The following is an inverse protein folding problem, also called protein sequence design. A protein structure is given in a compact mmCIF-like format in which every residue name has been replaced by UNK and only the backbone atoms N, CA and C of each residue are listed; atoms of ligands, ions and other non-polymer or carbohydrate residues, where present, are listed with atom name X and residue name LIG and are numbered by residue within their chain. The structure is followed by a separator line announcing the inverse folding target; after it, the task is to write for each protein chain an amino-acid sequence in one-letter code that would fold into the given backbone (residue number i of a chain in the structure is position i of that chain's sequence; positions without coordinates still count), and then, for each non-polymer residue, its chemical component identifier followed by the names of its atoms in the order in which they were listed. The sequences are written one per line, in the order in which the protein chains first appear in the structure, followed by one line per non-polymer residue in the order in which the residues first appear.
data_IF_032443506856
#
_entry.id   IF_032443506856
#
_cell.length_a   1.000
_cell.length_b   1.000
_cell.length_c   1.000
_cell.angle_alpha   90.00
_cell.angle_beta   90.00
_cell.angle_gamma   90.00
#
_symmetry.space_group_name_H-M   'P 1'
#
loop_
_entity.id
_entity.type
_entity.pdbx_description
1 polymer ?
#
# COMPACT_ATOMS: atom_id res chain seq x y z
N UNK A 1 -1.33 14.93 5.20
CA UNK A 1 -0.94 13.82 4.59
C UNK A 1 -2.02 12.78 4.85
N UNK A 2 -2.47 11.76 4.20
CA UNK A 2 -3.23 10.86 4.78
C UNK A 2 -3.15 9.95 5.66
N UNK A 3 -4.39 9.20 6.06
CA UNK A 3 -4.04 8.29 7.26
C UNK A 3 -4.04 6.87 7.06
N UNK A 4 -3.05 5.90 7.13
CA UNK A 4 -3.69 4.42 6.71
C UNK A 4 -5.01 4.32 6.35
N UNK A 5 -5.85 4.33 7.71
CA UNK A 5 -7.22 4.38 7.82
C UNK A 5 -8.21 4.73 6.40
N UNK A 6 -7.63 6.19 5.99
CA UNK A 6 -8.38 6.51 4.89
C UNK A 6 -7.88 5.73 3.62
N UNK A 7 -6.89 4.58 3.60
CA UNK A 7 -6.53 4.32 2.35
C UNK A 7 -7.21 2.62 2.73
N UNK A 8 -8.17 2.08 4.17
CA UNK A 8 -8.56 0.70 4.30
C UNK A 8 -10.05 0.77 3.49
N UNK A 9 -10.15 -0.11 2.62
CA UNK A 9 -11.79 -0.14 2.38
C UNK A 9 -12.00 -1.28 3.03
N UNK A 10 -13.43 -0.68 3.65
CA UNK A 10 -14.67 -1.50 4.98
C UNK A 10 -14.75 -3.20 4.33
N UNK A 11 -14.90 -3.26 2.71
CA UNK A 11 -15.31 -3.92 2.15
C UNK A 11 -14.17 -5.27 2.35
N UNK A 12 -12.68 -5.09 2.06
CA UNK A 12 -11.77 -5.76 1.77
C UNK A 12 -11.52 -6.86 2.63
N UNK A 13 -11.59 -8.14 1.82
CA UNK A 13 -11.57 -9.63 2.78
C UNK A 13 -10.10 -10.21 2.95
N UNK A 14 -9.09 -9.38 1.76
CA UNK A 14 -7.75 -9.76 1.90
C UNK A 14 -6.81 -8.14 1.32
N UNK A 15 -6.18 -8.22 2.13
CA UNK A 15 -4.74 -7.12 1.60
C UNK A 15 -3.83 -7.61 1.18
N UNK A 16 -2.86 -7.22 -0.08
CA UNK A 16 -1.99 -7.98 -0.83
C UNK A 16 -1.06 -6.98 -0.52
N UNK A 17 0.49 -6.85 0.20
CA UNK A 17 1.43 -6.19 0.64
C UNK A 17 2.45 -7.15 -0.28
N UNK A 18 3.38 -6.02 -1.15
CA UNK A 18 4.44 -6.84 -1.68
C UNK A 18 5.34 -5.56 -2.00
N UNK A 19 6.71 -5.96 -1.55
CA UNK A 19 7.65 -5.02 -1.95
C UNK A 19 8.23 -4.92 -3.24
N UNK A 20 8.79 -4.21 -4.08
CA UNK A 20 9.52 -4.25 -5.18
C UNK A 20 11.09 -3.56 -5.14
N UNK A 21 11.78 -4.27 -5.34
CA UNK A 21 13.33 -3.51 -5.23
C UNK A 21 13.81 -3.04 -6.78
N UNK A 22 14.06 -1.95 -6.91
CA UNK A 22 13.82 -1.51 -7.98
C UNK A 22 15.36 -0.89 -8.08
N UNK A 23 16.33 -0.28 -6.83
CA UNK A 23 17.44 -0.58 -6.56
C UNK A 23 17.80 1.11 -6.92
N UNK A 24 16.80 2.51 -7.72
CA UNK A 24 17.48 3.45 -7.57
C UNK A 24 16.16 4.05 -7.18
N UNK A 25 15.96 5.89 -7.31
CA UNK A 25 14.87 6.31 -6.75
C UNK A 25 14.06 6.41 -8.26
N UNK A 26 14.56 6.91 -9.48
CA UNK A 26 14.11 6.90 -10.39
C UNK A 26 13.56 5.58 -11.01
N UNK A 27 14.34 4.72 -10.54
CA UNK A 27 13.45 2.94 -11.03
C UNK A 27 12.23 3.25 -10.10
N UNK A 28 12.37 3.21 -9.38
CA UNK A 28 10.95 3.35 -7.97
C UNK A 28 9.93 4.12 -9.03
N UNK A 29 9.89 5.27 -9.34
CA UNK A 29 9.74 6.37 -9.72
C UNK A 29 8.79 5.24 -11.25
N UNK A 30 9.82 5.46 -11.95
CA UNK A 30 9.00 4.72 -13.30
C UNK A 30 7.93 3.56 -13.39
N UNK A 31 8.66 2.65 -12.28
CA UNK A 31 7.56 0.97 -11.99
C UNK A 31 6.38 1.58 -11.24
N UNK A 32 6.40 2.52 -10.51
CA UNK A 32 4.61 3.11 -9.41
C UNK A 32 4.43 3.64 -10.67
N UNK A 33 4.88 4.53 -11.60
CA UNK A 33 4.47 5.48 -12.61
C UNK A 33 3.56 4.09 -13.75
N UNK A 34 4.21 3.61 -14.12
CA UNK A 34 4.00 2.23 -15.09
C UNK A 34 2.85 1.52 -14.10
N UNK A 35 2.88 1.16 -13.51
CA UNK A 35 1.71 0.36 -12.48
C UNK A 35 0.42 1.14 -12.23
N UNK A 36 0.55 2.58 -12.18
CA UNK A 36 -0.50 3.59 -12.41
C UNK A 36 -1.23 3.46 -13.41
N UNK A 37 0.10 3.61 -14.60
CA UNK A 37 -0.47 4.29 -16.26
C UNK A 37 -1.25 2.58 -16.42
N UNK A 38 -0.68 1.41 -16.14
CA UNK A 38 -1.35 -0.03 -16.62
C UNK A 38 -2.82 0.05 -15.80
N UNK A 39 -2.81 0.59 -14.68
CA UNK A 39 -4.52 0.54 -13.79
C UNK A 39 -5.59 1.17 -14.35
N UNK A 40 -5.21 2.51 -14.68
CA UNK A 40 -5.57 3.38 -15.44
C UNK A 40 -6.06 2.98 -16.36
N UNK A 41 -5.56 2.64 -17.36
CA UNK A 41 -6.21 1.78 -18.76
C UNK A 41 -6.50 0.55 -19.02
N UNK A 42 -6.35 -0.40 -17.73
CA UNK A 42 -7.24 -1.65 -17.56
C UNK A 42 -8.75 -1.45 -16.95
N UNK A 43 -9.59 -2.19 -17.46
CA UNK A 43 -11.10 -2.04 -16.95
C UNK A 43 -10.86 -2.38 -15.43
N UNK A 44 -11.73 -1.92 -14.37
CA UNK A 44 -11.30 -2.15 -13.38
C UNK A 44 -11.92 -3.62 -12.78
N UNK A 45 -10.90 -4.82 -12.13
CA UNK A 45 -11.66 -5.89 -11.89
C UNK A 45 -12.67 -5.87 -10.61
N UNK A 46 -13.89 -6.35 -10.88
CA UNK A 46 -14.87 -6.24 -10.04
C UNK A 46 -14.44 -6.32 -8.75
N UNK A 47 -13.57 -7.03 -8.36
CA UNK A 47 -13.14 -7.58 -6.94
C UNK A 47 -12.12 -6.70 -6.04
N UNK A 48 -11.67 -6.05 -6.91
CA UNK A 48 -10.51 -5.30 -6.42
C UNK A 48 -11.04 -3.87 -5.98
N UNK A 49 -11.20 -3.55 -4.61
CA UNK A 49 -11.44 -2.43 -3.97
C UNK A 49 -10.38 -1.23 -3.97
N UNK A 50 -9.27 -1.22 -3.71
CA UNK A 50 -8.39 -0.41 -3.51
C UNK A 50 -6.43 -0.95 -3.66
N UNK A 51 -6.30 0.06 -4.06
CA UNK A 51 -4.53 -0.16 -4.57
C UNK A 51 -4.11 1.31 -4.35
N UNK A 52 -2.87 1.06 -3.40
CA UNK A 52 -1.70 2.13 -3.13
C UNK A 52 -0.68 1.72 -3.43
N UNK A 53 0.27 2.93 -4.02
CA UNK A 53 1.57 2.58 -4.23
C UNK A 53 2.30 3.82 -3.58
N UNK A 54 3.71 3.06 -2.74
CA UNK A 54 4.52 3.96 -2.05
C UNK A 54 6.07 4.06 -2.57
N UNK A 55 6.46 5.05 -2.52
CA UNK A 55 8.17 4.82 -2.37
C UNK A 55 8.62 4.91 -1.02
N UNK A 56 10.05 4.59 -1.41
CA UNK A 56 10.79 3.93 -0.26
C UNK A 56 11.30 5.07 0.24
N UNK A 57 11.27 5.85 1.74
CA UNK A 57 12.68 7.02 1.73
C UNK A 57 14.18 6.87 1.50
N UNK A 58 14.53 5.52 0.92
CA UNK A 58 15.77 5.19 1.06
C UNK A 58 15.89 4.76 -0.79
N UNK A 59 14.61 5.30 -1.43
CA UNK A 59 14.85 5.31 -2.60
C UNK A 59 14.82 4.32 -3.58
N UNK A 60 14.96 2.67 -3.02
CA UNK A 60 16.41 1.63 -3.25
C UNK A 60 14.48 0.79 -3.41
N UNK A 61 13.69 1.11 -3.26
CA UNK A 61 12.47 0.20 -3.54
C UNK A 61 10.37 0.61 -3.65
N UNK A 62 9.53 0.74 -3.89
CA UNK A 62 8.50 0.80 -3.76
C UNK A 62 7.63 -0.53 -2.69
N UNK A 63 6.45 -0.47 -1.95
CA UNK A 63 5.45 -1.10 -1.68
C UNK A 63 4.27 -0.87 -2.65
N UNK A 64 2.99 -2.08 -2.73
CA UNK A 64 2.83 -1.96 -3.63
C UNK A 64 1.43 -2.69 -2.66
N UNK A 65 0.29 -2.03 -2.51
CA UNK A 65 -0.79 -2.41 -1.15
C UNK A 65 -1.94 -2.39 -2.23
N UNK A 66 -2.82 -3.49 -2.44
CA UNK A 66 -3.97 -3.52 -2.90
C UNK A 66 -5.01 -4.33 -2.29
N UNK A 67 -5.85 -4.08 -2.26
CA UNK A 67 -7.50 -4.54 -1.32
C UNK A 67 -8.10 -4.85 -2.31
N UNK A 68 -8.46 -6.40 -1.83
CA UNK A 68 -9.63 -7.15 -2.57
C UNK A 68 -10.93 -7.90 -1.86
N UNK A 69 -11.93 -7.89 -2.12
CA UNK A 69 -13.37 -8.45 -1.87
C UNK A 69 -12.89 -9.69 -1.14
N UNK A 70 -11.94 -11.00 -1.89
CA UNK A 70 -11.64 -12.05 -1.45
C UNK A 70 -10.32 -12.64 -1.79
N UNK A 71 -9.80 -13.46 -1.48
CA UNK A 71 -8.51 -13.99 -1.74
C UNK A 71 -8.61 -14.76 -3.12
N UNK A 72 -9.77 -15.42 -3.36
CA UNK A 72 -10.43 -16.40 -5.02
C UNK A 72 -10.39 -15.30 -6.13
N UNK A 73 -11.00 -13.81 -5.66
CA UNK A 73 -11.24 -13.03 -6.52
C UNK A 73 -10.10 -12.18 -7.15
N UNK A 74 -8.85 -11.60 -6.38
CA UNK A 74 -7.64 -12.14 -6.90
C UNK A 74 -7.20 -12.82 -7.64
N UNK A 75 -6.92 -14.00 -7.12
CA UNK A 75 -6.44 -15.81 -7.85
C UNK A 75 -7.18 -15.47 -9.28
N UNK A 76 -8.02 -15.33 -9.34
CA UNK A 76 -9.11 -15.39 -11.09
C UNK A 76 -8.62 -14.47 -11.62
N UNK A 77 -8.34 -13.22 -10.68
CA UNK A 77 -8.06 -11.90 -11.99
C UNK A 77 -6.35 -12.24 -12.38
N UNK A 78 -5.79 -12.46 -11.16
CA UNK A 78 -4.16 -13.12 -11.62
C UNK A 78 -3.74 -14.37 -12.32
N UNK A 79 -4.54 -15.45 -12.59
CA UNK A 79 -4.48 -16.12 -13.60
C UNK A 79 -4.63 -15.60 -14.96
N UNK A 80 -5.15 -14.82 -15.18
CA UNK A 80 -5.70 -14.54 -16.36
C UNK A 80 -5.14 -12.99 -16.76
N UNK A 81 -4.69 -12.45 -16.10
CA UNK A 81 -4.17 -10.91 -16.37
C UNK A 81 -2.88 -10.56 -15.61
N UNK A 82 -2.62 -11.24 -14.85
CA UNK A 82 -1.28 -10.38 -14.41
C UNK A 82 0.31 -10.28 -14.72
N UNK A 83 0.54 -11.52 -15.91
CA UNK A 83 1.23 -11.73 -16.59
C UNK A 83 1.54 -10.49 -17.63
N UNK A 84 0.28 -10.11 -18.49
CA UNK A 84 0.31 -9.14 -19.30
C UNK A 84 0.57 -7.93 -18.06
N UNK A 85 0.00 -7.34 -17.23
CA UNK A 85 -0.09 -6.34 -16.43
C UNK A 85 1.65 -5.78 -15.84
N UNK A 86 2.11 -7.10 -15.56
CA UNK A 86 3.64 -7.18 -14.60
C UNK A 86 4.64 -6.77 -16.73
N UNK A 87 4.28 -7.28 -17.40
CA UNK A 87 5.03 -7.66 -18.34
C UNK A 87 5.98 -5.97 -18.76
N UNK A 88 4.73 -4.95 -18.95
CA UNK A 88 5.21 -3.26 -19.76
C UNK A 88 6.12 -3.19 -17.93
N UNK A 89 6.00 -2.87 -16.82
CA UNK A 89 6.59 -2.75 -15.34
C UNK A 89 8.33 -3.53 -16.02
N UNK A 90 8.11 -4.81 -16.43
CA UNK A 90 9.06 -5.28 -16.46
C UNK A 90 10.50 -4.49 -17.94
N UNK A 91 9.69 -4.50 -18.50
CA UNK A 91 9.97 -4.02 -19.83
C UNK A 91 10.84 -2.45 -19.43
N UNK A 92 10.42 -1.72 -18.85
CA UNK A 92 10.48 -0.53 -18.61
C UNK A 92 11.33 -0.70 -17.04
N UNK A 93 11.44 -1.53 -16.17
CA UNK A 93 12.13 -1.26 -15.52
C UNK A 93 13.16 -3.21 -15.41
N UNK A 94 13.85 -3.13 -16.05
CA UNK A 94 14.43 -4.26 -16.35
C UNK A 94 15.15 -4.90 -14.86
N UNK A 95 14.79 -6.51 -14.54
CA UNK A 95 15.45 -7.12 -13.73
C UNK A 95 15.18 -6.22 -12.04
N UNK A 96 14.29 -5.76 -12.15
CA UNK A 96 12.88 -5.44 -10.62
C UNK A 96 12.98 -6.88 -9.89
N UNK A 97 13.31 -6.47 -9.03
CA UNK A 97 13.13 -7.90 -7.42
C UNK A 97 11.68 -7.96 -7.17
N UNK A 98 11.13 -8.97 -7.22
CA UNK A 98 9.64 -8.87 -6.02
C UNK A 98 9.68 -10.10 -5.44
N UNK A 99 10.08 -9.79 -3.78
CA UNK A 99 10.96 -10.91 -3.45
C UNK A 99 9.17 -11.63 -2.75
N UNK A 100 8.57 -11.46 -2.76
CA UNK A 100 6.83 -11.93 -2.48
C UNK A 100 5.57 -11.14 -2.45
N UNK A 101 4.68 -11.93 -2.53
CA UNK A 101 3.49 -11.26 -2.48
C UNK A 101 2.73 -11.78 -1.48
N UNK A 102 2.75 -10.93 0.26
CA UNK A 102 1.85 -11.57 1.38
C UNK A 102 0.40 -11.16 1.39
N UNK A 103 -0.23 -11.78 1.20
CA UNK A 103 -1.86 -11.88 1.50
C UNK A 103 -2.20 -11.92 3.10
N UNK A 104 -2.85 -10.85 3.70
CA UNK A 104 -3.12 -10.17 4.84
C UNK A 104 -4.48 -10.07 5.21
N UNK A 105 -4.65 -10.16 6.31
CA UNK A 105 -5.96 -9.38 6.83
C UNK A 105 -5.73 -8.12 8.07
N UNK A 106 -6.46 -6.85 7.74
CA UNK A 106 -6.28 -5.96 8.96
C UNK A 106 -6.90 -6.83 9.95
N UNK A 107 -5.89 -6.87 11.15
CA UNK A 107 -6.28 -7.44 12.27
C UNK A 107 -6.78 -6.28 13.49
N UNK A 108 -6.15 -5.66 13.41
CA UNK A 108 -6.18 -4.19 14.26
C UNK A 108 -5.60 -3.10 14.25
N UNK A 109 -5.95 -1.66 14.60
CA UNK A 109 -5.68 -0.61 14.40
C UNK A 109 -5.85 -0.51 15.72
N UNK A 110 -4.45 1.07 16.23
CA UNK A 110 -4.11 1.18 17.49
C UNK A 110 -3.58 2.28 17.02
N UNK A 111 -4.34 3.35 17.56
CA UNK A 111 -4.32 5.10 17.45
C UNK A 111 -3.50 5.89 18.59
N UNK A 112 -2.55 6.27 18.39
CA UNK A 112 -2.09 6.90 19.65
C UNK A 112 -2.26 8.44 19.58
N UNK A 113 -2.08 8.65 18.51
CA UNK A 113 -2.60 10.26 17.99
C UNK A 113 -3.08 10.48 16.84
N UNK A 114 -4.18 11.11 17.11
CA UNK A 114 -5.32 11.54 15.65
C UNK A 114 -5.08 12.91 15.09
N UNK A 115 -4.54 13.55 15.91
CA UNK A 115 -4.76 14.83 15.69
C UNK A 115 -3.47 15.09 14.86
N UNK A 116 -2.26 14.93 15.34
CA UNK A 116 -1.16 15.25 13.92
C UNK A 116 -0.96 14.33 12.85
N UNK A 117 -0.82 15.29 11.74
CA UNK A 117 -0.61 14.55 10.81
C UNK A 117 1.07 13.67 10.48
N UNK A 118 0.20 12.37 9.49
CA UNK A 118 1.51 11.11 9.15
C UNK A 118 2.57 11.90 8.55
N UNK A 119 3.60 11.56 8.88
CA UNK A 119 4.62 12.40 7.89
C UNK A 119 5.61 11.02 6.93
N UNK A 120 5.57 9.70 7.81
CA UNK A 120 5.96 8.42 7.07
C UNK A 120 4.98 7.60 7.73
N UNK A 121 5.42 6.67 6.90
CA UNK A 121 4.66 5.50 7.03
C UNK A 121 6.36 3.94 7.27
N UNK A 122 6.28 3.93 8.76
CA UNK A 122 7.23 2.53 8.71
C UNK A 122 6.64 1.65 8.74
N UNK A 123 7.17 0.22 7.72
CA UNK A 123 6.53 -1.25 7.57
C UNK A 123 7.70 -2.31 8.26
N UNK A 124 7.35 -2.90 8.69
CA UNK A 124 8.33 -3.99 9.54
C UNK A 124 7.60 -5.37 9.33
N UNK A 125 7.88 -6.73 9.41
CA UNK A 125 7.26 -8.18 9.40
C UNK A 125 7.98 -8.52 10.88
N UNK A 126 7.37 -9.14 12.10
CA UNK A 126 7.61 -9.70 13.06
C UNK A 126 6.55 -11.01 12.80
N UNK A 127 6.97 -11.72 14.28
CA UNK A 127 6.24 -12.67 14.76
C UNK A 127 5.27 -12.21 15.32
N UNK A 128 3.51 -12.78 14.88
CA UNK A 128 2.26 -11.97 15.63
C UNK A 128 2.44 -12.09 17.10
N UNK A 129 3.01 -12.81 18.21
CA UNK A 129 3.00 -12.37 19.46
C UNK A 129 3.97 -11.39 19.52
N UNK A 130 4.70 -11.08 18.82
CA UNK A 130 5.63 -9.78 19.37
C UNK A 130 5.24 -8.57 19.06
N UNK A 131 4.06 -8.65 18.17
CA UNK A 131 3.46 -7.47 17.73
C UNK A 131 3.15 -6.06 18.72
N UNK A 132 2.74 -6.71 19.79
CA UNK A 132 2.87 -5.32 20.78
C UNK A 132 4.12 -4.97 21.04
N UNK A 133 5.39 -4.78 20.92
CA UNK A 133 6.35 -4.65 20.86
C UNK A 133 6.99 -3.50 20.24
N UNK A 134 5.98 -3.57 18.63
CA UNK A 134 6.18 -2.67 17.49
C UNK A 134 5.08 -1.76 17.46
N UNK A 135 3.65 -2.01 18.04
CA UNK A 135 2.82 -0.91 18.05
C UNK A 135 2.21 -0.43 19.41
N UNK A 136 3.08 -0.22 20.76
CA UNK A 136 3.05 0.30 21.85
C UNK A 136 3.50 1.76 21.43
N UNK A 137 3.21 2.65 22.64
CA UNK A 137 3.10 3.90 22.57
C UNK A 137 5.01 4.29 22.58
N UNK A 138 5.22 5.55 22.04
CA UNK A 138 6.13 6.21 22.13
C UNK A 138 6.14 7.23 20.81
N UNK A 139 7.13 8.18 21.71
CA UNK A 139 7.14 10.03 21.28
C UNK A 139 7.35 9.92 19.26
N UNK A 140 6.19 10.47 18.72
CA UNK A 140 5.78 10.95 17.52
C UNK A 140 5.49 9.40 17.13
N UNK A 141 5.19 8.47 17.28
CA UNK A 141 4.43 7.40 17.02
C UNK A 141 3.02 7.75 16.84
N UNK A 142 2.26 7.96 15.94
CA UNK A 142 0.58 8.12 15.75
C UNK A 142 -0.29 7.22 15.71
N UNK A 143 0.04 5.83 15.00
CA UNK A 143 -0.61 5.20 14.56
C UNK A 143 -0.05 3.55 14.54
N UNK A 144 -0.78 2.38 14.64
CA UNK A 144 0.43 1.10 14.26
C UNK A 144 -1.17 0.04 13.78
N UNK A 145 -1.00 0.10 12.41
CA UNK A 145 -2.08 -1.44 12.09
C UNK A 145 -1.25 -2.72 11.45
N UNK A 146 -1.91 -3.44 12.14
CA UNK A 146 -1.37 -4.89 12.19
C UNK A 146 -1.89 -5.77 10.81
N UNK A 147 -1.45 -6.54 9.81
CA UNK A 147 -1.79 -7.59 9.01
C UNK A 147 -1.15 -8.62 9.52
N UNK A 148 -2.13 -9.40 9.69
CA UNK A 148 -1.65 -10.88 10.07
C UNK A 148 -1.82 -11.89 8.44
N UNK A 149 -0.59 -12.19 8.34
CA UNK A 149 -0.77 -12.90 6.95
C UNK A 149 -1.22 -14.40 7.21
N UNK A 150 -1.38 -14.89 6.01
CA UNK A 150 -2.30 -16.14 5.86
C UNK A 150 -1.65 -16.91 6.96
N UNK A 151 -2.31 -17.71 7.84
CA UNK A 151 -2.00 -18.68 9.44
C UNK A 151 -1.28 -18.03 10.07
N UNK A 152 -1.71 -16.91 10.36
CA UNK A 152 -1.74 -15.97 11.49
C UNK A 152 -0.33 -15.88 11.88
N UNK A 153 0.35 -16.26 12.03
CA UNK A 153 1.82 -16.76 13.06
C UNK A 153 2.90 -15.73 12.50
N UNK A 154 2.84 -14.93 11.51
CA UNK A 154 3.45 -13.42 11.37
C UNK A 154 2.60 -12.21 11.17
N UNK A 155 2.98 -11.36 11.33
CA UNK A 155 2.49 -9.62 10.91
C UNK A 155 2.81 -9.24 10.05
N UNK A 156 2.48 -7.95 9.45
CA UNK A 156 2.94 -7.16 8.73
C UNK A 156 2.54 -5.65 9.46
N UNK A 157 3.51 -5.07 10.11
CA UNK A 157 3.10 -3.58 10.58
C UNK A 157 3.40 -2.54 10.37
N UNK A 158 2.43 -1.89 9.86
CA UNK A 158 2.27 -0.51 9.41
C UNK A 158 2.19 0.65 10.29
N UNK A 159 2.96 1.04 10.70
CA UNK A 159 3.14 2.50 11.45
C UNK A 159 3.35 3.79 11.38
N UNK A 160 2.18 4.52 11.82
CA UNK A 160 2.22 6.17 11.38
C UNK A 160 3.04 6.70 12.05
N UNK A 161 4.28 7.53 12.09
CA UNK A 161 5.19 8.16 12.25
C UNK A 161 4.87 10.08 12.19
N UNK A 162 4.98 11.04 13.22
CA UNK A 162 5.24 12.45 12.33
C UNK A 162 6.38 12.52 11.70
N UNK A 163 7.30 12.01 11.48
CA UNK A 163 8.96 11.95 11.16
C UNK A 163 9.78 10.90 10.66
N UNK A 164 10.68 10.66 10.28
CA UNK A 164 11.58 9.76 10.26
C UNK A 164 12.53 10.19 11.35
N UNK A 165 12.96 10.90 12.20
CA UNK A 165 13.35 11.44 13.31
C UNK A 165 13.44 10.34 14.62
N UNK A 166 11.79 10.87 14.97
CA UNK A 166 11.24 10.09 16.40
C UNK A 166 11.26 8.47 15.96
N UNK A 167 11.04 8.33 14.44
CA UNK A 167 11.06 6.56 14.22
C UNK A 167 12.52 6.03 14.80
N UNK A 168 13.56 6.84 13.84
CA UNK A 168 15.14 6.42 14.62
C UNK A 168 15.51 6.47 15.48
N UNK A 169 15.01 7.23 16.62
CA UNK A 169 14.87 7.09 18.34
C UNK A 169 14.29 6.23 18.81
N UNK A 170 13.40 5.81 18.29
CA UNK A 170 13.03 4.52 18.63
C UNK A 170 13.43 3.13 18.40
N UNK A 171 14.00 2.86 17.46
CA UNK A 171 14.04 1.79 16.34
C UNK A 171 15.83 1.38 17.01
N UNK A 172 15.81 -0.07 17.53
CA UNK A 172 17.06 -1.05 17.65
C UNK A 172 17.51 -1.30 16.42
N UNK A 173 18.88 -1.24 16.19
CA UNK A 173 19.65 -1.91 15.08
C UNK A 173 19.48 -3.40 14.68
N UNK A 174 18.46 -3.59 15.44
CA UNK A 174 18.11 -5.43 15.59
C UNK A 174 16.51 -5.39 14.63
N UNK A 175 16.06 -4.47 14.48
CA UNK A 175 14.09 -4.16 14.06
C UNK A 175 14.75 -3.99 12.05
N UNK A 176 14.53 -4.89 11.61
CA UNK A 176 14.41 -4.82 9.98
C UNK A 176 12.90 -3.91 9.89
N UNK A 177 12.85 -3.43 9.03
CA UNK A 177 11.95 -1.99 8.66
C UNK A 177 12.27 -1.43 7.60
N UNK A 178 11.51 -0.90 6.68
CA UNK A 178 11.01 0.02 5.64
C UNK A 178 10.49 1.51 5.69
N UNK A 179 10.99 2.52 5.32
CA UNK A 179 10.15 3.81 5.45
C UNK A 179 9.57 4.15 4.09
N UNK A 180 8.41 4.50 4.37
CA UNK A 180 8.04 4.39 2.89
C UNK A 180 6.66 6.49 3.21
N UNK A 181 6.61 6.67 1.98
CA UNK A 181 5.71 8.03 1.88
C UNK A 181 4.31 7.29 0.63
N UNK A 182 3.02 7.86 0.83
CA UNK A 182 2.20 7.81 -0.54
C UNK A 182 2.76 8.18 -1.60
N UNK A 183 2.58 7.63 -2.69
CA UNK A 183 3.13 8.43 -3.54
C UNK A 183 1.68 8.50 -5.10
N UNK A 184 0.74 6.86 -4.64
CA UNK A 184 -0.51 7.41 -4.91
C UNK A 184 -1.03 6.01 -4.43
N UNK A 185 -2.92 6.60 -4.75
CA UNK A 185 -4.06 5.98 -4.10
C UNK A 185 -4.98 6.17 -5.23
N UNK A 186 -5.55 4.76 -5.74
CA UNK A 186 -7.01 4.47 -6.85
C UNK A 186 -7.81 3.80 -5.69
N UNK A 187 -8.97 4.34 -5.40
CA UNK A 187 -10.05 3.94 -4.61
C UNK A 187 -11.20 3.27 -5.83
N UNK A 188 -11.90 2.09 -5.92
CA UNK A 188 -12.69 1.81 -6.68
C UNK A 188 -14.06 2.93 -6.16
N UNK A 189 -14.26 4.07 -6.87
CA UNK A 189 -15.92 4.84 -6.25
C UNK A 189 -16.68 3.93 -6.34
N UNK A 190 -17.62 3.83 -5.10
CA UNK A 190 -18.86 3.64 -5.50
C UNK A 190 -19.58 4.83 -6.01
N UNK A 191 -20.27 3.76 -7.03
CA UNK A 191 -21.22 4.04 -7.93
C UNK A 191 -20.69 5.84 -8.85
N UNK A 192 -20.32 5.14 -10.12
CA UNK A 192 -20.24 5.57 -11.45
C UNK A 192 -21.94 6.69 -11.48
N UNK A 193 -21.39 8.33 -10.94
CA UNK A 193 -22.22 9.28 -11.54
C UNK A 193 -21.62 10.27 -12.33
N UNK A 194 -21.27 9.78 -13.52
CA UNK A 194 -20.40 10.54 -14.33
C UNK A 194 -21.53 11.86 -14.67
N UNK A 195 -21.17 13.03 -14.16
CA UNK A 195 -22.07 13.94 -14.67
C UNK A 195 -21.01 14.67 -15.58
N UNK A 196 -21.51 14.27 -16.72
CA UNK A 196 -21.43 14.96 -18.53
C UNK A 196 -22.27 16.54 -18.36
N UNK A 197 -21.25 17.28 -18.07
CA UNK A 197 -21.69 18.70 -18.59
C UNK A 197 -21.88 18.60 -19.98
N UNK A 198 -22.88 18.74 -20.41
CA UNK A 198 -23.93 18.90 -21.31
C UNK A 198 -23.82 20.34 -21.79
N UNK A 199 -22.68 20.97 -22.56
CA UNK A 199 -23.03 22.34 -22.82
C UNK A 199 -24.12 22.39 -23.82
N UNK A 200 -24.75 22.91 -23.51
CA UNK A 200 -26.26 22.95 -24.33
C UNK A 200 -25.76 24.86 -24.78
N UNK A 201 -25.16 24.91 -25.52
CA UNK A 201 -25.50 26.47 -26.29
C UNK A 201 -27.20 27.07 -26.98
N UNK A 202 -27.72 27.51 -26.32
CA UNK A 202 -28.82 28.20 -26.77
C UNK A 202 -29.23 29.86 -26.79
N UNK A 203 -28.22 30.48 -27.74
CA UNK A 203 -28.75 31.61 -28.43
C UNK A 203 -30.10 31.37 -28.96
N UNK A 204 -31.09 32.67 -28.41
CA UNK A 204 -31.44 33.54 -28.44
C UNK A 204 -32.34 34.00 -27.95
#
# INVERSE_FOLDING_TARGET
MTRFLDLVHPAAGTALISEWLTGTAERSRTAADAVIDEWAAAETPSGRLAQHVFLSTDGASLLFYAQWTSDEDHLTWARAHRADVVSRIDALVPGIERPGLHRTRLHRSVMHDAVHPSGIFAVSTTAAVDVKDVAGPAPGLLAAHIHLTSGDERAIVFTEWADAASHDETTDDSTSFKRYTLHHSFLQGGDGTSLRNTDGTGRL
#
